data_IF_624334962441
#
_entry.id   IF_624334962441
#
_cell.length_a   1.000
_cell.length_b   1.000
_cell.length_c   1.000
_cell.angle_alpha   90.00
_cell.angle_beta   90.00
_cell.angle_gamma   90.00
#
_symmetry.space_group_name_H-M   'P 1'
#
loop_
_entity.id
_entity.type
_entity.pdbx_description
1 polymer ?
#
# COMPACT_ATOMS: atom_id res chain seq x y z
N UNK A 1 6.54 3.39 -9.82
CA UNK A 1 5.59 3.03 -10.36
C UNK A 1 4.23 4.50 -11.03
N UNK A 2 4.43 5.42 -9.92
CA UNK A 2 3.47 6.25 -10.07
C UNK A 2 4.39 7.51 -10.67
N UNK A 3 5.03 7.64 -11.53
CA UNK A 3 5.86 8.58 -11.77
C UNK A 3 5.08 9.47 -13.44
N UNK A 4 5.47 10.44 -13.50
CA UNK A 4 4.78 11.79 -14.31
C UNK A 4 5.00 11.30 -15.87
N UNK A 5 4.95 10.70 -16.34
CA UNK A 5 5.17 9.97 -17.73
C UNK A 5 4.83 8.58 -18.06
N UNK A 6 5.26 8.09 -17.86
CA UNK A 6 5.51 6.26 -17.41
C UNK A 6 4.62 5.21 -16.59
N UNK A 7 4.73 5.99 -15.07
CA UNK A 7 3.86 5.15 -14.15
C UNK A 7 2.74 4.62 -14.75
N UNK A 8 2.28 3.92 -13.73
CA UNK A 8 0.95 3.61 -13.89
C UNK A 8 -0.54 4.41 -13.43
N UNK A 9 -1.48 4.05 -14.03
CA UNK A 9 -2.77 4.95 -13.94
C UNK A 9 -3.60 5.30 -13.11
N UNK A 10 -3.72 5.92 -12.41
CA UNK A 10 -4.44 5.97 -11.21
C UNK A 10 -5.68 5.02 -10.98
N UNK A 11 -6.33 5.02 -12.41
CA UNK A 11 -7.80 4.75 -12.80
C UNK A 11 -7.52 3.17 -12.77
N UNK A 12 -6.20 2.41 -13.51
CA UNK A 12 -5.93 1.22 -12.84
C UNK A 12 -5.82 0.49 -11.31
N UNK A 13 -5.40 1.07 -10.63
CA UNK A 13 -5.17 1.08 -9.08
C UNK A 13 -6.58 0.95 -8.62
N UNK A 14 -7.43 1.76 -9.12
CA UNK A 14 -8.63 1.68 -8.35
C UNK A 14 -9.67 0.62 -9.12
N UNK A 15 -9.46 0.16 -10.41
CA UNK A 15 -9.68 -0.66 -11.12
C UNK A 15 -9.15 -1.69 -10.40
N UNK A 16 -8.03 -2.27 -10.00
CA UNK A 16 -7.70 -3.51 -9.62
C UNK A 16 -8.24 -3.43 -8.13
N UNK A 17 -8.09 -2.31 -6.82
CA UNK A 17 -8.76 -2.08 -5.59
C UNK A 17 -10.46 -2.69 -5.40
N UNK A 18 -11.12 -2.18 -6.93
CA UNK A 18 -12.27 -2.73 -6.70
C UNK A 18 -12.45 -4.36 -7.36
N UNK A 19 -11.34 -5.04 -8.01
CA UNK A 19 -11.85 -6.03 -8.27
C UNK A 19 -12.17 -6.43 -9.69
N UNK A 20 -12.17 -5.07 -10.44
CA UNK A 20 -12.33 -5.11 -11.40
C UNK A 20 -11.04 -5.67 -12.91
N UNK A 21 -9.85 -5.92 -12.23
CA UNK A 21 -8.66 -5.93 -13.36
C UNK A 21 -8.29 -7.93 -13.26
N UNK A 22 -8.74 -8.07 -14.27
CA UNK A 22 -7.83 -9.61 -14.50
C UNK A 22 -6.58 -9.94 -14.29
N UNK A 23 -6.25 -10.92 -13.57
CA UNK A 23 -4.85 -11.95 -13.63
C UNK A 23 -4.11 -11.58 -15.04
N UNK A 24 -2.90 -11.18 -15.56
CA UNK A 24 -2.32 -11.06 -16.37
C UNK A 24 -2.35 -10.04 -17.22
N UNK A 25 -3.06 -9.22 -16.41
CA UNK A 25 -3.19 -7.40 -17.36
C UNK A 25 -2.00 -6.83 -17.19
N UNK A 26 -1.37 -6.03 -17.71
CA UNK A 26 -0.19 -5.41 -18.02
C UNK A 26 -0.63 -4.24 -17.70
N UNK A 27 0.11 -3.44 -16.85
CA UNK A 27 -0.06 -1.74 -16.75
C UNK A 27 0.30 -0.66 -17.75
N UNK A 28 -0.23 -0.01 -18.68
CA UNK A 28 0.11 0.86 -19.73
C UNK A 28 -0.47 1.98 -19.74
N UNK A 29 1.21 3.33 -19.09
CA UNK A 29 0.59 4.57 -19.20
C UNK A 29 -0.15 5.29 -20.02
N UNK A 30 -0.27 4.91 -21.56
CA UNK A 30 -0.94 5.80 -22.30
C UNK A 30 -2.36 5.03 -22.37
N UNK A 31 -2.74 3.80 -21.79
CA UNK A 31 -4.03 3.31 -22.39
C UNK A 31 -4.68 2.54 -20.61
N UNK A 32 -5.19 2.98 -20.44
CA UNK A 32 -5.18 2.29 -19.00
C UNK A 32 -6.55 1.59 -19.33
N UNK A 33 -7.10 0.51 -18.21
CA UNK A 33 -7.82 -0.97 -18.45
C UNK A 33 -9.25 0.22 -18.42
N UNK A 34 -9.90 -0.57 -19.82
CA UNK A 34 -11.16 0.56 -20.16
C UNK A 34 -12.23 -0.98 -19.68
N UNK A 35 -13.58 -0.77 -19.77
CA UNK A 35 -14.58 -2.09 -20.09
C UNK A 35 -14.81 -3.11 -20.61
N UNK A 36 -14.08 -2.42 -21.81
CA UNK A 36 -13.86 -2.83 -23.18
C UNK A 36 -13.07 -3.87 -23.21
N UNK A 37 -12.13 -3.80 -22.49
CA UNK A 37 -10.57 -5.03 -22.05
C UNK A 37 -11.57 -6.00 -22.10
N UNK A 38 -10.32 -6.93 -22.67
CA UNK A 38 -10.64 -8.44 -22.43
C UNK A 38 -10.45 -8.64 -20.47
N UNK A 39 -9.26 -8.25 -20.45
CA UNK A 39 -8.95 -8.52 -18.71
C UNK A 39 -9.36 -7.49 -17.85
N UNK A 40 -11.08 -6.84 -18.14
CA UNK A 40 -11.57 -6.34 -17.10
C UNK A 40 -12.88 -7.43 -16.80
N UNK A 41 -12.66 -7.52 -15.63
CA UNK A 41 -14.38 -8.19 -14.60
C UNK A 41 -15.33 -7.13 -14.93
N UNK A 42 -16.10 -7.71 -15.18
CA UNK A 42 -17.60 -6.98 -15.40
C UNK A 42 -17.83 -7.38 -13.87
N UNK A 43 -17.93 -8.31 -13.22
CA UNK A 43 -18.82 -8.26 -11.92
C UNK A 43 -17.41 -9.14 -11.32
N UNK A 44 -17.10 -8.01 -10.27
CA UNK A 44 -16.39 -8.53 -9.66
C UNK A 44 -16.71 -9.27 -8.07
N UNK A 45 -16.29 -10.44 -7.47
CA UNK A 45 -16.50 -11.03 -6.25
C UNK A 45 -15.92 -10.65 -5.15
N UNK A 46 -15.80 -10.86 -4.54
CA UNK A 46 -15.09 -10.14 -3.15
C UNK A 46 -13.63 -11.05 -3.24
N UNK A 47 -12.91 -12.06 -3.40
CA UNK A 47 -12.09 -12.68 -4.10
C UNK A 47 -11.26 -12.01 -5.02
N UNK A 48 -12.30 -11.22 -5.83
CA UNK A 48 -10.96 -10.86 -7.05
C UNK A 48 -10.85 -9.09 -6.39
N UNK A 49 -11.66 -8.74 -5.23
CA UNK A 49 -11.23 -7.33 -4.76
C UNK A 49 -9.57 -7.41 -3.83
N UNK A 50 -9.24 -6.09 -3.86
CA UNK A 50 -8.57 -6.21 -2.89
C UNK A 50 -8.51 -5.76 -1.60
N UNK A 51 -7.69 -6.60 -0.18
CA UNK A 51 -8.25 -6.68 0.81
C UNK A 51 -6.79 -5.32 2.02
N UNK A 52 -6.09 -4.93 1.36
CA UNK A 52 -4.92 -3.96 2.13
C UNK A 52 -4.11 -3.64 0.78
N UNK A 53 -4.40 -2.12 0.59
CA UNK A 53 -3.46 -1.61 -0.16
C UNK A 53 -1.75 -0.98 0.63
N UNK A 54 -1.15 -1.47 -0.02
CA UNK A 54 0.55 -1.10 0.76
C UNK A 54 1.41 -0.79 -0.15
N UNK A 55 1.41 0.71 0.08
CA UNK A 55 2.60 1.76 -0.26
C UNK A 55 3.74 1.28 0.07
N UNK A 56 4.88 1.62 -0.72
CA UNK A 56 6.10 1.26 -0.99
C UNK A 56 7.18 2.63 -1.51
N UNK A 57 7.29 2.80 -0.06
CA UNK A 57 8.19 4.33 -0.27
C UNK A 57 9.74 4.31 0.29
N UNK A 58 10.62 4.26 -0.36
CA UNK A 58 12.12 4.58 0.00
C UNK A 58 12.20 5.86 0.68
N UNK A 59 13.04 5.55 1.77
CA UNK A 59 13.17 6.96 3.09
C UNK A 59 14.11 7.95 2.35
N UNK A 60 14.73 8.28 1.36
CA UNK A 60 15.31 8.80 0.32
C UNK A 60 14.26 9.64 -0.62
N UNK A 61 13.34 9.26 -0.86
CA UNK A 61 12.11 9.63 -1.84
C UNK A 61 11.45 10.34 -1.13
N UNK A 62 10.85 10.19 -0.24
CA UNK A 62 10.09 11.35 0.88
C UNK A 62 9.99 12.72 0.12
N UNK A 63 10.98 13.15 0.64
CA UNK A 63 11.66 14.67 0.58
C UNK A 63 11.68 14.75 -0.60
N UNK A 64 11.61 14.18 -1.95
CA UNK A 64 11.34 14.10 -3.39
C UNK A 64 9.79 14.23 -3.96
N UNK A 65 9.05 13.63 -2.98
CA UNK A 65 7.78 13.84 -3.56
C UNK A 65 7.13 15.38 -3.97
N UNK A 66 6.69 15.15 -5.54
CA UNK A 66 6.06 15.70 -5.96
C UNK A 66 4.66 15.79 -5.55
N UNK A 67 4.07 17.59 -6.28
CA UNK A 67 2.96 17.78 -5.52
C UNK A 67 1.40 16.68 -6.57
N UNK A 68 2.02 16.62 -7.49
CA UNK A 68 1.24 16.22 -8.69
C UNK A 68 1.12 14.03 -8.56
N UNK A 69 2.18 13.83 -7.93
CA UNK A 69 2.38 12.56 -6.61
C UNK A 69 1.49 12.21 -5.81
N UNK A 70 1.49 13.25 -5.14
CA UNK A 70 0.73 13.46 -3.58
C UNK A 70 -0.51 13.25 -3.75
N UNK A 71 -1.37 14.19 -5.12
CA UNK A 71 -2.54 14.33 -5.20
C UNK A 71 -3.19 12.71 -6.05
N UNK A 72 -2.37 12.39 -6.82
CA UNK A 72 -2.19 10.81 -7.18
C UNK A 72 -2.77 9.95 -6.65
N UNK A 73 -1.49 9.74 -5.09
CA UNK A 73 -2.02 9.15 -4.41
C UNK A 73 -3.23 9.10 -3.25
N UNK A 74 -3.53 10.35 -3.01
CA UNK A 74 -4.63 10.88 -2.29
C UNK A 74 -5.62 10.59 -3.28
N UNK A 75 -6.00 10.47 -4.58
CA UNK A 75 -7.12 9.93 -4.97
C UNK A 75 -6.69 7.98 -4.28
N UNK A 76 -6.26 7.57 -4.55
CA UNK A 76 -5.97 6.23 -4.61
C UNK A 76 -6.50 6.20 -2.99
N UNK A 77 -6.29 6.97 -2.01
CA UNK A 77 -5.94 6.71 -0.65
C UNK A 77 -7.82 7.25 -0.27
N UNK A 78 -7.88 8.01 -0.57
CA UNK A 78 -9.43 8.33 -0.83
C UNK A 78 -10.50 7.17 -1.05
N UNK A 79 -10.87 6.41 -2.17
CA UNK A 79 -10.99 5.35 -2.54
C UNK A 79 -11.31 4.22 -1.74
N UNK A 80 -9.85 3.65 -1.49
CA UNK A 80 -9.27 2.83 -0.71
C UNK A 80 -10.21 3.06 0.83
N UNK A 81 -10.12 4.10 1.11
CA UNK A 81 -10.91 4.68 2.65
C UNK A 81 -12.42 3.97 2.09
N UNK A 82 -12.68 5.10 1.23
CA UNK A 82 -14.78 4.95 1.03
C UNK A 82 -14.69 3.62 1.17
N UNK A 83 -13.98 2.51 0.55
CA UNK A 83 -13.95 0.86 0.60
C UNK A 83 -14.12 -0.15 2.06
N UNK A 84 -13.25 1.25 2.92
CA UNK A 84 -12.95 0.00 3.94
C UNK A 84 -11.80 -0.59 3.96
N UNK A 85 -11.33 -0.04 2.95
CA UNK A 85 -9.82 -1.43 2.85
C UNK A 85 -8.44 -0.44 3.56
N UNK A 86 -8.18 -1.57 4.14
CA UNK A 86 -6.82 -1.08 5.06
C UNK A 86 -5.45 -0.51 4.44
N UNK A 87 -4.96 0.45 5.17
CA UNK A 87 -3.47 1.33 4.22
C UNK A 87 -2.58 1.24 4.95
N UNK A 88 -0.96 0.79 4.68
CA UNK A 88 -0.33 0.69 5.42
C UNK A 88 1.00 1.21 4.32
N UNK A 89 2.31 1.76 5.20
CA UNK A 89 3.10 1.93 4.05
C UNK A 89 4.08 1.10 4.79
N UNK A 90 5.09 0.67 3.72
CA UNK A 90 6.49 -0.22 3.73
C UNK A 90 7.34 1.29 3.39
N UNK A 91 8.25 1.89 4.76
CA UNK A 91 9.29 2.14 4.51
C UNK A 91 10.29 1.83 4.70
N UNK A 92 11.24 1.74 3.14
CA UNK A 92 12.23 0.92 2.52
C UNK A 92 13.66 2.26 2.33
N UNK A 93 14.80 1.24 2.75
CA UNK A 93 15.97 1.96 2.38
C UNK A 93 16.44 1.99 3.45
N UNK A 94 15.64 2.15 5.03
CA UNK A 94 15.85 2.81 6.26
C UNK A 94 17.33 3.01 6.45
N UNK A 95 18.49 1.92 6.32
CA UNK A 95 19.72 1.91 6.63
C UNK A 95 20.30 2.68 5.35
N UNK A 96 20.06 3.46 4.68
CA UNK A 96 20.40 4.77 3.54
C UNK A 96 20.00 5.87 4.38
N UNK A 97 19.00 5.76 5.15
CA UNK A 97 18.34 7.64 6.15
C UNK A 97 19.65 7.37 7.34
N UNK A 98 19.74 6.56 7.74
CA UNK A 98 20.61 6.19 9.40
C UNK A 98 22.31 5.52 8.99
N UNK A 99 23.07 6.27 9.33
CA UNK A 99 24.45 5.65 9.37
C UNK A 99 24.41 4.26 10.84
N UNK A 100 23.69 4.91 11.79
CA UNK A 100 23.32 4.22 12.70
C UNK A 100 22.53 2.80 12.54
N UNK A 101 22.07 2.53 11.77
CA UNK A 101 20.96 1.60 11.58
C UNK A 101 21.71 0.53 10.71
N UNK A 102 22.65 1.09 9.85
CA UNK A 102 23.38 0.12 9.04
C UNK A 102 24.31 -0.39 9.73
N UNK A 103 24.90 0.00 10.71
CA UNK A 103 25.58 -0.87 11.73
C UNK A 103 24.46 -1.73 12.69
N UNK A 104 23.75 -1.13 12.76
CA UNK A 104 22.80 -2.12 14.09
C UNK A 104 21.31 -1.55 13.64
N UNK A 105 20.53 -2.70 13.00
CA UNK A 105 19.68 -2.69 12.72
C UNK A 105 18.26 -2.81 13.57
N UNK A 106 18.59 -2.90 15.00
CA UNK A 106 17.85 -2.65 16.61
C UNK A 106 17.87 -1.42 16.90
N UNK A 107 18.22 -0.68 16.12
CA UNK A 107 18.41 1.02 16.27
C UNK A 107 17.72 1.93 15.35
N UNK A 108 16.48 1.07 14.86
CA UNK A 108 15.97 1.97 13.73
C UNK A 108 14.86 2.64 14.34
N UNK A 109 14.70 1.88 14.84
CA UNK A 109 13.28 2.92 15.99
C UNK A 109 13.63 3.87 16.76
N UNK A 110 14.64 3.75 17.23
CA UNK A 110 15.43 4.46 18.32
C UNK A 110 16.11 6.09 17.26
N UNK A 111 16.42 6.01 16.78
CA UNK A 111 17.03 7.23 15.62
C UNK A 111 15.56 8.56 15.33
N UNK A 112 16.27 9.43 16.26
CA UNK A 112 15.42 10.68 15.88
C UNK A 112 15.06 10.81 14.20
N UNK A 113 16.03 10.70 13.38
CA UNK A 113 16.35 11.23 12.03
C UNK A 113 15.33 10.26 10.91
N UNK A 114 15.03 8.68 11.89
CA UNK A 114 13.96 8.06 11.20
C UNK A 114 12.35 8.18 11.61
N UNK A 115 12.61 8.52 12.94
CA UNK A 115 11.02 9.07 13.99
C UNK A 115 10.44 10.60 12.66
N UNK A 116 11.63 11.29 12.46
CA UNK A 116 11.09 12.65 11.65
C UNK A 116 10.58 12.60 10.32
N UNK A 117 11.39 11.11 9.76
CA UNK A 117 11.38 11.09 8.19
C UNK A 117 9.56 10.02 8.43
N UNK A 118 9.09 8.73 9.23
CA UNK A 118 7.90 8.59 9.29
C UNK A 118 7.31 9.74 9.25
N UNK A 119 7.53 10.91 10.28
CA UNK A 119 6.38 11.95 10.50
C UNK A 119 6.18 12.38 9.33
N UNK A 120 6.94 12.63 8.13
CA UNK A 120 7.27 13.30 6.92
C UNK A 120 6.46 12.40 5.96
N UNK A 121 6.41 11.42 6.04
CA UNK A 121 5.80 10.12 4.88
C UNK A 121 4.44 10.21 5.53
N UNK A 122 4.11 10.17 6.91
CA UNK A 122 2.67 10.15 7.26
C UNK A 122 1.88 11.15 6.81
N UNK A 123 2.81 12.73 6.82
CA UNK A 123 1.97 13.66 6.45
C UNK A 123 1.85 13.92 4.89
N UNK A 124 2.70 13.35 4.32
CA UNK A 124 2.35 13.73 2.83
C UNK A 124 1.35 12.49 2.40
N UNK A 125 1.55 10.94 2.89
CA UNK A 125 0.48 10.35 2.36
C UNK A 125 -0.28 10.17 2.65
N UNK A 126 -1.05 10.85 3.97
CA UNK A 126 -2.10 10.79 4.69
C UNK A 126 -2.27 9.30 5.79
N UNK A 127 -1.43 8.67 5.54
CA UNK A 127 -1.38 6.96 6.52
C UNK A 127 -1.11 7.65 7.60
N UNK A 128 -1.46 6.94 9.12
CA UNK A 128 -1.12 7.47 10.54
C UNK A 128 0.48 6.22 10.55
N UNK A 129 0.93 7.24 11.46
CA UNK A 129 2.08 6.55 11.69
C UNK A 129 2.45 5.37 12.18
N UNK A 130 1.43 4.57 13.21
CA UNK A 130 1.40 3.41 13.50
C UNK A 130 0.86 2.57 12.38
N UNK A 131 1.13 2.75 11.36
CA UNK A 131 0.49 2.04 9.84
C UNK A 131 1.64 1.80 9.19
N UNK A 132 2.64 2.91 9.24
CA UNK A 132 4.10 3.02 8.97
C UNK A 132 5.17 2.01 9.34
N UNK A 133 5.61 0.80 8.37
CA UNK A 133 6.19 -0.21 8.74
C UNK A 133 7.76 0.48 8.30
N UNK A 134 8.82 0.19 8.90
CA UNK A 134 9.89 0.02 8.80
C UNK A 134 10.15 -0.74 8.47
N UNK A 135 11.16 -1.29 7.23
CA UNK A 135 11.82 -2.40 6.61
C UNK A 135 12.91 -2.42 5.74
N UNK A 136 13.42 -3.43 6.08
CA UNK A 136 15.04 -3.56 5.53
C UNK A 136 14.68 -4.78 4.24
N UNK A 137 15.23 -4.13 2.94
CA UNK A 137 15.48 -5.67 1.78
C UNK A 137 16.85 -5.93 1.87
N UNK A 138 17.19 -7.36 1.50
CA UNK A 138 18.44 -7.93 1.15
C UNK A 138 18.85 -7.56 0.01
N UNK A 139 19.98 -7.04 -0.06
CA UNK A 139 20.37 -6.83 -1.60
C UNK A 139 21.73 -7.15 -1.54
N UNK A 140 23.04 -7.17 -0.48
CA UNK A 140 24.29 -7.67 -0.65
C UNK A 140 24.32 -8.70 0.29
N UNK A 141 23.45 -9.29 1.36
CA UNK A 141 23.88 -10.21 2.71
C UNK A 141 23.80 -11.57 1.84
N UNK A 142 24.85 -12.69 2.07
CA UNK A 142 25.45 -13.67 1.42
C UNK A 142 24.82 -15.03 2.82
N UNK A 143 23.70 -14.39 3.70
CA UNK A 143 23.45 -15.39 4.66
C UNK A 143 21.68 -15.10 5.31
N UNK A 144 21.20 -15.59 5.73
CA UNK A 144 19.87 -14.80 6.35
C UNK A 144 19.95 -14.04 7.51
N UNK A 145 19.71 -12.89 7.31
CA UNK A 145 19.65 -12.19 8.64
C UNK A 145 18.52 -11.59 9.67
N UNK A 146 17.95 -12.45 10.69
CA UNK A 146 17.03 -12.56 11.41
C UNK A 146 16.41 -11.18 11.70
N UNK A 147 17.04 -9.75 12.05
CA UNK A 147 16.28 -8.40 12.10
C UNK A 147 15.90 -8.42 11.11
N UNK A 148 16.44 -8.21 9.61
CA UNK A 148 15.41 -8.68 8.45
C UNK A 148 14.27 -8.94 8.20
N UNK A 149 14.14 -10.13 8.83
CA UNK A 149 13.34 -11.08 8.55
C UNK A 149 12.27 -10.81 9.69
N UNK A 150 12.71 -10.40 11.05
CA UNK A 150 11.70 -9.83 12.18
C UNK A 150 10.86 -8.74 11.58
N UNK A 151 11.61 -7.31 10.99
CA UNK A 151 10.70 -6.62 10.89
C UNK A 151 10.00 -6.72 9.44
N UNK A 152 10.45 -7.41 8.30
CA UNK A 152 9.85 -8.16 7.48
C UNK A 152 7.98 -8.80 8.03
N UNK A 153 8.29 -9.85 8.56
CA UNK A 153 7.34 -10.47 9.46
C UNK A 153 6.61 -9.92 9.65
N UNK A 154 7.25 -9.14 11.27
CA UNK A 154 6.28 -8.51 11.42
C UNK A 154 4.77 -7.38 11.04
N UNK A 155 6.01 -6.93 10.18
CA UNK A 155 4.57 -6.06 9.46
C UNK A 155 4.12 -6.61 8.37
N UNK A 156 4.11 -8.23 7.50
CA UNK A 156 2.98 -9.04 6.88
C UNK A 156 2.20 -9.96 8.12
N UNK A 157 2.25 -10.04 8.80
CA UNK A 157 1.14 -10.54 10.11
C UNK A 157 0.50 -9.41 10.28
N UNK A 158 0.99 -8.02 10.35
CA UNK A 158 -0.15 -7.16 10.80
C UNK A 158 -0.87 -7.20 9.29
N UNK A 159 -0.28 -7.12 8.19
CA UNK A 159 -1.80 -6.89 7.09
C UNK A 159 -2.21 -8.13 7.02
N UNK A 160 -1.98 -9.72 6.86
CA UNK A 160 -2.54 -10.25 7.08
C UNK A 160 -3.97 -10.22 7.87
N UNK A 161 -3.61 -9.47 9.47
CA UNK A 161 -5.01 -10.08 10.09
C UNK A 161 -5.79 -8.69 9.77
N UNK A 162 -4.92 -7.20 9.12
CA UNK A 162 -6.42 -6.11 8.89
C UNK A 162 -6.77 -6.84 7.71
N UNK A 163 -6.33 -7.57 6.96
CA UNK A 163 -6.97 -7.49 5.41
C UNK A 163 -8.01 -9.11 5.83
N UNK A 164 -7.75 -9.93 6.28
CA UNK A 164 -8.77 -10.86 7.16
C UNK A 164 -9.78 -9.86 7.71
N UNK A 165 -9.70 -9.13 8.47
CA UNK A 165 -10.54 -7.99 9.23
C UNK A 165 -11.17 -7.58 8.25
N UNK A 166 -10.53 -7.05 6.88
CA UNK A 166 -11.84 -6.23 5.85
C UNK A 166 -12.56 -7.14 5.35
N UNK A 167 -12.25 -8.75 5.07
CA UNK A 167 -12.80 -9.61 3.90
C UNK A 167 -13.91 -9.73 5.37
N UNK A 168 -13.40 -9.99 6.34
CA UNK A 168 -14.85 -10.38 7.42
C UNK A 168 -16.13 -9.13 7.73
N UNK A 169 -15.73 -8.04 7.56
CA UNK A 169 -16.74 -6.85 7.47
C UNK A 169 -17.24 -6.83 6.11
N UNK A 170 -16.51 -7.06 4.97
CA UNK A 170 -17.07 -7.68 3.80
C UNK A 170 -18.35 -8.51 3.48
N UNK A 171 -18.12 -9.90 3.96
CA UNK A 171 -18.52 -10.32 4.06
C UNK A 171 -20.10 -10.38 5.23
N UNK A 172 -20.10 -9.90 5.97
CA UNK A 172 -21.22 -9.67 7.16
C UNK A 172 -22.27 -9.04 6.67
N UNK A 173 -21.62 -7.64 5.77
CA UNK A 173 -22.51 -6.69 5.41
C UNK A 173 -23.21 -7.25 3.73
N UNK A 174 -22.72 -8.34 2.96
CA UNK A 174 -23.47 -8.92 2.05
C UNK A 174 -24.98 -9.67 2.90
N UNK A 175 -24.73 -10.26 3.85
CA UNK A 175 -25.86 -11.00 4.57
C UNK A 175 -26.56 -10.51 5.25
N UNK A 176 -26.40 -9.06 5.74
CA UNK A 176 -28.08 -8.35 5.94
C UNK A 176 -28.74 -8.19 4.83
N UNK A 177 -30.27 -8.64 5.14
CA UNK A 177 -30.69 -8.29 3.87
C UNK A 177 -31.13 -6.74 3.56
N UNK A 178 -31.25 -6.37 2.63
CA UNK A 178 -31.85 -4.97 2.03
C UNK A 178 -33.18 -5.17 2.56
N UNK A 179 -33.46 -4.10 3.69
CA UNK A 179 -34.91 -3.70 4.02
C UNK A 179 -35.75 -3.18 2.98
N UNK A 180 -36.45 -3.82 2.39
CA UNK A 180 -37.32 -3.07 1.26
C UNK A 180 -37.62 -1.21 1.90
N UNK A 181 -37.66 -0.65 1.30
CA UNK A 181 -37.65 1.34 0.95
C UNK A 181 -39.14 0.79 1.49
N UNK A 182 -40.11 1.48 2.14
CA UNK A 182 -41.60 1.55 2.15
C UNK A 182 -41.58 2.76 1.21
N UNK A 183 -42.63 2.91 0.57
CA UNK A 183 -42.79 4.24 -0.67
C UNK A 183 -44.00 4.41 0.54
#
# INVERSE_FOLDING_TARGET
>A
MLEEKDGVQTQDIISALKGHMKEGYTFNSNCPLTTNNHYYNQNPSLSDQMHCLVYVIPVDQISMMNYDFIERMKSVRETASRMGIPQVVFMTKVDCACPMTKENSQNIYKSKRIRDKIRECSNAVGVPVNRIFLVLIYHEETHVNEDINCLMLDALTQIIHWANDCVVKSSNIQILPQQPIQE
#
